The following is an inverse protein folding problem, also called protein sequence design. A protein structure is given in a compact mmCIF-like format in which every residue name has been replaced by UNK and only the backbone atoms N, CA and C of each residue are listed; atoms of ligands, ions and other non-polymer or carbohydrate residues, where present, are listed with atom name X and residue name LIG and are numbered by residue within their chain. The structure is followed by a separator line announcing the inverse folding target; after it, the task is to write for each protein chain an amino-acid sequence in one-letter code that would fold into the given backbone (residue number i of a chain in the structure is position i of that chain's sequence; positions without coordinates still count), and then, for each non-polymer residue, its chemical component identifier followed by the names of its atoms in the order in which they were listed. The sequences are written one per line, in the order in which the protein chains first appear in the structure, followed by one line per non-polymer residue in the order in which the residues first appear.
data_IF_892417711798
#
_entry.id   IF_892417711798
#
_cell.length_a   1.000
_cell.length_b   1.000
_cell.length_c   1.000
_cell.angle_alpha   90.00
_cell.angle_beta   90.00
_cell.angle_gamma   90.00
#
_symmetry.space_group_name_H-M   'P 1'
#
loop_
_entity.id
_entity.type
_entity.pdbx_description
1 polymer ?
#
# COMPACT_ATOMS: atom_id res chain seq x y z
N UNK A 1 9.55 23.28 -54.82
CA UNK A 1 10.83 24.58 -55.31
C UNK A 1 10.26 25.82 -55.13
N UNK A 2 10.73 26.63 -54.82
CA UNK A 2 10.28 28.08 -54.44
C UNK A 2 9.18 28.63 -53.77
N UNK A 3 9.19 29.09 -52.70
CA UNK A 3 8.18 30.16 -51.95
C UNK A 3 8.53 31.76 -53.02
N UNK A 4 7.38 32.48 -52.91
CA UNK A 4 7.66 33.37 -52.57
C UNK A 4 7.17 34.28 -51.34
N UNK A 5 7.18 35.38 -50.65
CA UNK A 5 7.09 36.04 -49.25
C UNK A 5 5.85 37.24 -49.56
N UNK A 6 5.29 37.52 -48.62
CA UNK A 6 5.32 38.63 -48.09
C UNK A 6 3.78 39.47 -48.43
N UNK A 7 3.43 40.83 -48.09
CA UNK A 7 4.33 41.52 -46.48
C UNK A 7 3.24 42.12 -45.71
N UNK A 8 3.58 42.39 -44.40
CA UNK A 8 3.04 43.78 -43.66
C UNK A 8 1.55 44.24 -43.22
N UNK A 9 0.93 44.90 -42.60
CA UNK A 9 2.06 45.39 -41.56
C UNK A 9 0.83 45.68 -39.94
N UNK A 10 0.77 46.10 -38.91
CA UNK A 10 0.30 46.74 -38.13
C UNK A 10 -1.07 46.08 -37.43
N UNK A 11 -1.32 46.26 -36.32
CA UNK A 11 -1.43 47.22 -35.06
C UNK A 11 -3.02 47.09 -34.47
N UNK A 12 -3.27 47.57 -33.16
CA UNK A 12 -2.21 48.19 -32.03
C UNK A 12 -2.46 47.50 -30.68
N UNK A 13 -1.61 47.83 -29.72
CA UNK A 13 -1.87 47.20 -28.08
C UNK A 13 -2.61 48.47 -27.76
N UNK A 14 -3.42 48.20 -26.75
CA UNK A 14 -3.90 48.73 -25.61
C UNK A 14 -3.42 47.86 -24.07
N UNK A 15 -3.20 48.60 -22.97
CA UNK A 15 -2.89 47.77 -21.52
C UNK A 15 -3.42 48.86 -20.99
N UNK A 16 -4.13 48.44 -19.55
CA UNK A 16 -4.48 49.18 -18.51
C UNK A 16 -5.10 48.17 -17.54
N UNK A 17 -5.17 48.09 -16.12
CA UNK A 17 -4.23 48.91 -15.38
C UNK A 17 -4.51 47.97 -14.03
N UNK A 18 -3.49 47.95 -13.24
CA UNK A 18 -3.46 47.51 -11.55
C UNK A 18 -4.48 48.34 -10.83
N UNK A 19 -5.04 47.87 -9.74
CA UNK A 19 -5.46 48.77 -8.97
C UNK A 19 -5.55 47.80 -7.49
N UNK A 20 -4.95 48.17 -6.36
CA UNK A 20 -5.30 47.74 -5.36
C UNK A 20 -4.45 48.93 -4.29
N UNK A 21 -5.10 49.94 -2.80
CA UNK A 21 -5.59 48.79 -2.32
C UNK A 21 -6.31 49.42 -0.82
N UNK A 22 -7.46 48.98 -0.15
CA UNK A 22 -7.22 49.91 1.48
C UNK A 22 -7.47 48.53 2.71
N UNK A 23 -7.33 49.42 4.14
CA UNK A 23 -6.90 48.98 5.24
C UNK A 23 -7.61 49.28 6.05
N UNK A 24 -8.41 48.66 7.40
CA UNK A 24 -8.29 48.56 8.75
C UNK A 24 -9.70 49.78 8.67
N UNK A 25 -10.07 50.38 10.10
CA UNK A 25 -9.40 49.76 11.76
C UNK A 25 -10.88 48.37 12.22
N UNK A 26 -10.64 47.81 13.14
CA UNK A 26 -10.04 47.92 14.24
C UNK A 26 -10.72 48.52 15.84
N UNK A 27 -10.83 48.01 17.18
CA UNK A 27 -10.24 46.93 17.38
C UNK A 27 -11.16 45.58 18.45
N UNK A 28 -11.51 46.30 19.87
CA UNK A 28 -11.06 44.78 20.60
C UNK A 28 -12.08 44.44 21.28
N UNK A 29 -12.25 43.59 21.89
CA UNK A 29 -12.82 42.71 23.96
C UNK A 29 -12.67 41.68 23.92
N UNK A 30 -12.74 41.18 25.33
CA UNK A 30 -11.77 39.86 26.11
C UNK A 30 -12.15 39.96 27.27
N UNK A 31 -11.98 38.99 28.24
CA UNK A 31 -12.39 37.13 28.18
C UNK A 31 -12.79 37.27 29.40
N UNK A 32 -13.23 35.72 29.76
CA UNK A 32 -13.65 35.10 30.94
C UNK A 32 -13.51 33.42 31.00
N UNK A 33 -12.88 33.63 32.04
CA UNK A 33 -12.49 31.94 33.01
C UNK A 33 -13.50 30.84 32.68
N UNK A 34 -13.45 29.74 33.20
CA UNK A 34 -12.70 28.50 33.29
C UNK A 34 -13.21 27.32 34.46
N UNK A 35 -12.59 26.40 33.82
CA UNK A 35 -12.32 25.07 34.40
C UNK A 35 -14.02 23.78 33.67
N UNK A 36 -13.91 22.62 34.24
CA UNK A 36 -12.75 22.22 35.13
C UNK A 36 -12.65 20.30 34.85
N UNK A 37 -12.01 19.77 35.39
CA UNK A 37 -11.15 18.62 35.86
C UNK A 37 -11.88 17.25 35.53
N UNK A 38 -11.33 16.32 34.90
CA UNK A 38 -11.50 14.61 35.07
C UNK A 38 -12.43 14.51 36.09
N UNK A 39 -13.25 13.18 35.64
CA UNK A 39 -12.34 12.22 35.91
C UNK A 39 -14.13 10.71 35.79
N UNK A 40 -13.21 10.25 34.95
CA UNK A 40 -14.94 8.86 34.95
C UNK A 40 -13.97 7.87 35.72
N UNK A 41 -14.78 7.26 36.63
CA UNK A 41 -14.94 6.14 36.99
C UNK A 41 -14.99 4.41 37.16
N UNK A 42 -13.90 3.56 37.11
CA UNK A 42 -14.34 2.07 37.14
C UNK A 42 -15.03 1.71 38.41
N UNK A 43 -15.60 0.36 38.34
CA UNK A 43 -16.06 -0.40 39.45
C UNK A 43 -17.45 -0.42 39.18
N UNK A 44 -18.14 -1.25 39.10
CA UNK A 44 -17.85 -2.93 39.40
C UNK A 44 -19.00 -3.64 39.40
N UNK A 45 -18.82 -5.31 38.88
CA UNK A 45 -19.44 -6.80 38.86
C UNK A 45 -20.95 -6.39 40.12
N UNK A 46 -21.66 -7.15 39.53
CA UNK A 46 -22.75 -7.81 40.26
C UNK A 46 -23.16 -8.53 39.69
N UNK A 47 -22.86 -10.27 40.42
CA UNK A 47 -23.47 -11.26 39.54
C UNK A 47 -24.06 -11.96 40.73
N UNK A 48 -25.61 -12.64 40.21
CA UNK A 48 -26.67 -13.23 40.48
C UNK A 48 -27.33 -14.66 39.66
N UNK A 49 -27.02 -15.80 39.74
CA UNK A 49 -27.34 -16.92 38.76
C UNK A 49 -28.89 -16.95 39.84
N UNK A 50 -29.67 -17.98 38.80
CA UNK A 50 -30.97 -18.25 39.32
C UNK A 50 -31.46 -19.63 38.06
N UNK A 51 -31.79 -20.44 38.74
CA UNK A 51 -32.37 -21.72 37.79
C UNK A 51 -32.91 -22.99 37.72
N UNK A 52 -33.10 -23.51 37.14
CA UNK A 52 -34.01 -24.23 36.57
C UNK A 52 -36.10 -24.27 36.77
N UNK A 53 -36.40 -24.69 35.54
CA UNK A 53 -37.43 -25.65 35.71
C UNK A 53 -37.43 -25.99 34.16
N UNK A 54 -38.22 -27.47 34.37
CA UNK A 54 -38.06 -28.28 32.78
C UNK A 54 -39.38 -28.53 32.04
N UNK A 55 -39.47 -29.42 31.09
CA UNK A 55 -40.53 -29.68 30.04
C UNK A 55 -39.50 -31.00 29.36
N UNK A 56 -40.69 -31.72 29.49
CA UNK A 56 -40.00 -32.90 28.26
C UNK A 56 -40.42 -33.09 27.03
N UNK A 57 -39.87 -33.99 26.10
CA UNK A 57 -40.18 -34.80 24.66
C UNK A 57 -39.41 -35.86 24.91
N UNK A 58 -39.84 -36.89 24.49
CA UNK A 58 -38.62 -38.08 23.93
C UNK A 58 -38.69 -38.40 22.58
N UNK A 59 -37.68 -39.43 22.05
CA UNK A 59 -37.86 -40.44 21.45
C UNK A 59 -38.24 -40.07 19.94
N UNK A 60 -36.80 -40.15 18.66
CA UNK A 60 -36.25 -40.87 18.07
C UNK A 60 -35.06 -41.98 17.60
N UNK A 61 -35.15 -43.27 17.06
CA UNK A 61 -33.94 -43.68 17.56
C UNK A 61 -33.33 -43.72 15.66
N UNK A 62 -31.61 -43.49 15.86
CA UNK A 62 -31.17 -43.56 14.94
C UNK A 62 -29.28 -43.36 14.74
N UNK A 63 -28.94 -44.57 14.73
CA UNK A 63 -27.29 -44.39 15.22
C UNK A 63 -26.40 -43.53 13.86
N UNK A 64 -25.57 -43.16 14.54
CA UNK A 64 -24.43 -42.07 13.77
C UNK A 64 -23.49 -42.64 14.83
N UNK A 65 -22.24 -42.86 13.88
CA UNK A 65 -20.91 -43.12 14.35
C UNK A 65 -20.46 -42.64 15.59
N UNK A 66 -20.10 -42.84 16.60
CA UNK A 66 -19.04 -41.89 17.55
C UNK A 66 -17.76 -41.65 16.83
N UNK A 67 -17.57 -39.76 16.64
CA UNK A 67 -16.74 -39.31 15.64
C UNK A 67 -15.98 -38.84 16.93
N UNK A 68 -14.43 -39.65 17.03
CA UNK A 68 -13.76 -39.08 18.18
C UNK A 68 -13.38 -37.60 18.00
N UNK A 69 -13.63 -36.86 19.17
CA UNK A 69 -13.60 -34.76 18.76
C UNK A 69 -12.13 -35.13 19.26
N UNK A 70 -10.52 -34.75 18.10
CA UNK A 70 -9.36 -35.04 18.14
C UNK A 70 -9.43 -33.93 19.52
N UNK A 71 -8.56 -33.92 20.43
CA UNK A 71 -8.11 -33.14 21.33
C UNK A 71 -7.94 -31.93 21.51
N UNK A 72 -8.89 -31.11 21.89
CA UNK A 72 -8.38 -29.41 21.67
C UNK A 72 -7.09 -29.25 21.76
N UNK A 73 -6.12 -28.75 21.06
CA UNK A 73 -4.80 -28.89 21.43
C UNK A 73 -4.69 -27.51 21.95
N UNK A 74 -4.33 -27.91 23.17
CA UNK A 74 -4.39 -26.78 24.71
C UNK A 74 -2.88 -26.22 24.19
N UNK A 75 -3.16 -25.09 23.68
CA UNK A 75 -1.82 -24.04 23.31
C UNK A 75 -0.98 -23.11 24.59
N UNK A 76 0.05 -24.04 24.65
CA UNK A 76 0.86 -23.84 25.92
C UNK A 76 1.17 -22.61 26.57
N UNK A 77 0.79 -22.36 28.01
CA UNK A 77 1.29 -21.48 28.65
C UNK A 77 2.69 -20.50 28.46
N UNK A 78 2.28 -19.33 27.35
CA UNK A 78 3.38 -19.01 26.70
C UNK A 78 3.51 -18.29 25.02
N UNK A 79 2.93 -19.20 24.58
CA UNK A 79 2.84 -19.36 23.09
C UNK A 79 1.33 -18.23 23.04
N UNK A 80 2.01 -17.06 22.38
CA UNK A 80 0.17 -16.23 21.47
C UNK A 80 -0.90 -16.98 20.78
N UNK A 81 -1.88 -16.79 21.00
CA UNK A 81 -2.49 -17.41 19.95
C UNK A 81 -2.00 -16.75 18.48
N UNK A 82 -1.99 -17.23 17.38
CA UNK A 82 -1.73 -16.93 15.84
C UNK A 82 -2.36 -15.83 15.58
N UNK A 83 -3.75 -15.58 15.85
CA UNK A 83 -4.56 -14.50 15.66
C UNK A 83 -4.00 -12.92 16.45
N UNK A 84 -3.83 -12.95 18.08
CA UNK A 84 -2.92 -11.83 18.67
C UNK A 84 -1.52 -12.20 18.39
N UNK A 85 -1.06 -12.64 17.83
CA UNK A 85 0.54 -13.27 16.86
C UNK A 85 0.66 -12.00 16.00
N UNK A 86 -0.53 -11.97 14.95
CA UNK A 86 -1.17 -11.13 13.53
C UNK A 86 -1.38 -9.77 14.35
N UNK A 87 -1.74 -9.70 15.46
CA UNK A 87 -2.55 -8.23 15.70
C UNK A 87 -1.34 -7.73 16.65
N UNK A 88 -0.36 -8.29 17.21
CA UNK A 88 0.60 -7.63 17.95
C UNK A 88 1.81 -6.96 17.00
N UNK A 89 2.02 -8.03 15.59
CA UNK A 89 2.60 -7.79 14.87
C UNK A 89 2.22 -7.02 13.86
N UNK A 90 2.34 -5.50 14.44
CA UNK A 90 1.45 -4.21 13.04
C UNK A 90 2.98 -3.92 12.43
N UNK A 91 3.98 -3.29 12.30
CA UNK A 91 5.41 -2.85 12.00
C UNK A 91 6.38 -3.07 12.29
N UNK A 92 6.02 -4.70 13.39
CA UNK A 92 7.24 -5.80 13.81
C UNK A 92 8.26 -4.78 14.40
N UNK A 93 9.65 -5.31 13.02
CA UNK A 93 10.93 -4.88 13.57
C UNK A 93 11.13 -3.67 12.34
N UNK A 94 10.14 -3.12 12.01
CA UNK A 94 10.57 -1.76 10.76
C UNK A 94 11.38 -0.35 12.03
N UNK A 95 12.35 0.05 11.15
CA UNK A 95 12.96 1.43 11.61
C UNK A 95 11.66 2.05 11.73
N UNK A 96 10.82 2.20 10.93
CA UNK A 96 9.86 3.60 10.48
C UNK A 96 8.79 3.08 11.68
N UNK A 97 8.47 2.07 12.33
CA UNK A 97 7.38 1.79 13.15
C UNK A 97 6.72 3.27 13.92
N UNK A 98 7.93 3.29 14.66
CA UNK A 98 7.78 4.38 15.83
C UNK A 98 6.98 6.13 15.60
N UNK A 99 7.19 6.35 13.40
CA UNK A 99 7.07 7.13 13.26
C UNK A 99 5.81 7.37 12.58
N UNK A 100 5.40 5.81 12.07
CA UNK A 100 3.92 5.93 11.55
C UNK A 100 2.91 6.16 11.96
N UNK A 101 1.66 6.34 11.30
CA UNK A 101 0.36 6.39 11.98
C UNK A 101 -0.26 4.95 12.23
N UNK A 102 -1.08 4.62 13.23
CA UNK A 102 -1.45 2.86 13.69
C UNK A 102 -1.98 2.38 12.14
N UNK A 103 -2.65 2.90 11.80
CA UNK A 103 -3.16 2.54 10.45
C UNK A 103 -2.24 2.61 9.23
N UNK A 104 -1.06 2.77 9.08
CA UNK A 104 0.15 2.66 8.52
C UNK A 104 0.62 1.42 8.76
N UNK A 105 0.94 1.39 10.17
CA UNK A 105 1.59 0.63 10.76
C UNK A 105 1.18 -1.12 10.71
N UNK A 106 -0.69 -0.77 11.20
CA UNK A 106 -1.60 -2.32 10.82
C UNK A 106 -1.62 -2.34 9.15
N UNK A 107 -2.08 -1.86 8.21
CA UNK A 107 -1.64 -2.41 6.86
C UNK A 107 -0.62 -3.00 6.57
N UNK A 108 0.76 -2.13 7.07
CA UNK A 108 2.56 -2.47 6.30
C UNK A 108 1.98 -3.94 7.21
N UNK A 109 2.20 -4.17 8.65
CA UNK A 109 1.74 -5.75 9.28
C UNK A 109 0.94 -6.94 8.71
N UNK A 110 -0.34 -6.81 8.35
CA UNK A 110 -0.95 -7.11 7.92
C UNK A 110 -0.78 -7.67 6.29
N UNK A 111 0.01 -6.62 5.94
CA UNK A 111 0.34 -7.47 4.55
C UNK A 111 1.75 -7.82 4.07
N UNK A 112 3.09 -7.55 4.96
CA UNK A 112 3.99 -8.60 5.24
C UNK A 112 3.10 -9.87 5.75
N UNK A 113 2.44 -10.09 7.13
CA UNK A 113 2.37 -10.82 7.63
C UNK A 113 1.32 -12.09 6.93
N UNK A 114 0.23 -11.85 5.80
CA UNK A 114 0.04 -12.42 4.89
C UNK A 114 0.63 -13.18 3.91
N UNK A 115 1.46 -12.24 3.37
CA UNK A 115 2.51 -13.33 2.39
C UNK A 115 3.74 -14.39 3.57
N UNK A 116 3.63 -13.77 4.19
CA UNK A 116 4.67 -15.11 5.09
C UNK A 116 4.07 -15.93 6.08
N UNK A 117 2.44 -15.88 6.26
CA UNK A 117 1.47 -16.70 6.82
C UNK A 117 1.10 -17.96 5.31
N UNK A 118 0.77 -17.34 4.31
CA UNK A 118 0.29 -17.96 3.08
C UNK A 118 1.47 -18.66 2.29
N UNK A 119 2.57 -18.23 2.23
CA UNK A 119 3.88 -18.44 1.26
C UNK A 119 4.90 -19.50 2.10
N UNK A 120 4.71 -19.59 3.36
CA UNK A 120 5.89 -20.19 4.17
C UNK A 120 7.02 -20.26 3.89
N UNK A 121 7.42 -21.34 3.98
CA UNK A 121 8.70 -21.77 3.36
C UNK A 121 9.21 -21.22 1.96
N UNK A 122 8.38 -21.11 0.80
CA UNK A 122 8.42 -20.46 -0.50
C UNK A 122 8.41 -18.90 -0.52
N UNK A 123 8.89 -18.43 0.46
CA UNK A 123 9.10 -16.64 0.94
C UNK A 123 10.46 -16.39 1.34
N UNK A 124 11.23 -16.51 -0.09
CA UNK A 124 12.55 -15.70 0.01
C UNK A 124 12.88 -14.31 0.36
N UNK A 125 14.37 -13.83 1.01
CA UNK A 125 14.87 -12.58 0.81
C UNK A 125 14.39 -11.97 -0.36
N UNK A 126 14.33 -10.65 -0.89
CA UNK A 126 14.85 -10.56 -2.30
C UNK A 126 16.14 -9.36 -1.86
N UNK A 127 17.41 -9.57 -2.45
CA UNK A 127 18.73 -8.99 -2.11
C UNK A 127 18.92 -7.39 -3.01
N UNK A 128 18.00 -6.68 -1.91
CA UNK A 128 17.79 -4.95 -2.17
C UNK A 128 19.13 -3.72 -1.87
N UNK A 129 20.01 -3.59 -2.70
CA UNK A 129 20.98 -2.70 -2.76
C UNK A 129 20.83 -1.80 -1.09
N UNK A 130 21.52 -2.62 -0.40
CA UNK A 130 22.09 -1.92 1.22
C UNK A 130 21.62 -0.74 1.63
N UNK A 131 22.38 0.51 0.71
CA UNK A 131 21.95 1.68 0.79
C UNK A 131 20.62 2.49 0.40
N UNK A 132 19.91 1.50 -0.45
CA UNK A 132 18.61 1.66 -0.19
C UNK A 132 17.65 0.70 0.02
N UNK A 133 17.57 0.17 0.99
CA UNK A 133 16.88 -0.33 1.93
C UNK A 133 16.70 0.14 3.33
N UNK A 134 16.77 1.31 3.18
CA UNK A 134 16.96 2.36 4.16
C UNK A 134 17.52 4.01 3.50
N UNK A 135 16.77 4.46 3.69
CA UNK A 135 17.30 6.34 2.84
C UNK A 135 16.92 7.19 3.84
N UNK A 136 17.57 8.06 4.01
CA UNK A 136 17.82 9.28 5.12
C UNK A 136 17.80 10.48 4.94
N UNK A 137 17.01 11.51 4.48
CA UNK A 137 17.63 12.84 3.95
C UNK A 137 18.31 14.03 4.86
N UNK A 138 18.25 13.69 6.10
CA UNK A 138 19.10 14.27 7.19
C UNK A 138 20.84 13.20 7.07
N UNK A 139 21.02 12.20 6.58
CA UNK A 139 21.74 11.17 5.95
C UNK A 139 22.72 11.71 4.95
N UNK A 140 24.34 12.11 4.93
CA UNK A 140 25.49 12.27 3.73
C UNK A 140 25.50 10.56 3.79
N UNK A 141 25.88 9.94 2.21
CA UNK A 141 26.36 9.28 2.10
C UNK A 141 27.28 8.84 2.89
N UNK A 142 28.18 9.51 3.61
CA UNK A 142 29.08 8.63 4.87
C UNK A 142 28.64 7.78 5.71
N UNK A 143 29.56 6.80 5.55
CA UNK A 143 29.03 5.47 5.88
C UNK A 143 29.45 5.18 7.47
N UNK A 144 30.23 6.16 7.97
CA UNK A 144 30.10 6.47 9.90
C UNK A 144 29.03 6.24 10.50
N UNK A 145 28.07 6.72 9.75
CA UNK A 145 26.71 7.45 10.55
C UNK A 145 25.44 6.10 10.92
N UNK A 146 26.03 4.65 11.27
CA UNK A 146 24.70 3.76 11.59
C UNK A 146 23.90 4.12 12.24
N UNK A 147 23.99 5.31 12.98
CA UNK A 147 23.12 5.64 14.12
C UNK A 147 22.26 7.08 13.31
N UNK A 148 22.43 7.57 12.35
CA UNK A 148 21.44 8.35 11.45
C UNK A 148 20.22 8.94 11.96
N UNK A 149 19.28 7.68 12.06
CA UNK A 149 17.99 7.43 11.94
C UNK A 149 17.34 7.90 13.50
N UNK A 150 19.03 8.18 14.55
CA UNK A 150 18.52 8.61 15.21
C UNK A 150 18.62 10.16 16.06
N UNK A 151 19.53 10.48 14.95
CA UNK A 151 20.08 12.08 14.48
C UNK A 151 18.69 12.97 14.51
N UNK A 152 18.84 14.74 15.36
CA UNK A 152 17.47 15.34 15.74
C UNK A 152 17.02 15.40 14.37
N UNK A 153 15.63 15.54 14.29
CA UNK A 153 14.66 16.71 12.69
C UNK A 153 15.30 18.29 12.85
N UNK A 154 15.66 18.51 11.80
CA UNK A 154 16.04 19.98 11.07
C UNK A 154 15.04 20.37 11.93
N UNK A 155 14.85 21.64 12.21
CA UNK A 155 13.79 22.32 12.65
C UNK A 155 12.88 22.56 11.39
N UNK A 156 11.43 23.25 11.38
CA UNK A 156 10.77 23.52 10.25
C UNK A 156 11.25 24.97 9.31
N UNK A 157 11.79 24.82 8.18
CA UNK A 157 12.18 25.87 7.54
C UNK A 157 13.78 26.28 7.63
N UNK A 158 14.18 24.89 8.53
CA UNK A 158 16.08 25.31 8.41
C UNK A 158 16.62 24.13 7.07
N UNK A 159 17.95 24.27 6.39
CA UNK A 159 18.09 23.25 5.59
C UNK A 159 17.98 21.80 6.14
N UNK A 160 17.45 20.93 4.79
CA UNK A 160 16.85 19.34 5.37
C UNK A 160 16.02 19.75 5.85
N UNK A 161 14.79 20.77 6.23
CA UNK A 161 13.91 20.42 6.35
C UNK A 161 12.65 20.74 5.19
N UNK A 162 11.73 19.81 4.76
CA UNK A 162 11.24 18.19 5.88
C UNK A 162 11.73 17.13 5.62
N UNK A 163 12.81 16.49 6.41
CA UNK A 163 13.45 15.34 6.40
C UNK A 163 12.76 13.97 6.06
N UNK A 164 12.56 13.24 4.83
CA UNK A 164 12.02 12.13 4.39
C UNK A 164 12.76 11.38 4.89
N UNK A 165 12.21 10.20 5.62
CA UNK A 165 12.92 8.79 5.88
C UNK A 165 11.93 7.07 5.02
N UNK A 166 12.70 6.73 4.35
CA UNK A 166 11.81 5.70 3.75
C UNK A 166 12.77 4.16 4.03
N UNK A 167 11.88 3.31 4.34
CA UNK A 167 12.39 2.27 4.67
C UNK A 167 12.11 0.41 3.36
N UNK A 168 12.52 -0.01 3.02
CA UNK A 168 12.24 -1.12 2.16
C UNK A 168 11.84 -2.53 2.55
N UNK A 169 11.06 -3.40 2.38
CA UNK A 169 11.16 -5.11 2.02
C UNK A 169 11.19 -5.65 1.05
N UNK A 170 11.82 -6.60 0.49
CA UNK A 170 11.24 -7.25 -0.65
C UNK A 170 11.62 -8.69 -0.68
N UNK A 171 10.86 -9.25 -0.94
CA UNK A 171 10.61 -10.77 -0.91
C UNK A 171 10.87 -11.77 -2.40
N UNK A 172 10.54 -12.33 -2.65
CA UNK A 172 10.52 -13.35 -3.58
C UNK A 172 9.99 -14.42 -3.21
N UNK A 173 9.06 -15.28 -4.39
CA UNK A 173 8.27 -16.42 -3.91
C UNK A 173 8.73 -17.57 -5.29
N UNK A 174 7.76 -19.02 -5.37
CA UNK A 174 7.57 -19.69 -6.79
C UNK A 174 6.90 -18.36 -7.80
N UNK A 175 5.66 -17.96 -7.77
CA UNK A 175 5.30 -17.81 -8.45
C UNK A 175 5.39 -16.24 -8.52
N UNK A 176 5.95 -15.16 -7.55
CA UNK A 176 6.24 -14.28 -8.00
C UNK A 176 7.87 -13.14 -7.73
N UNK A 177 7.82 -12.84 -8.57
CA UNK A 177 9.59 -12.37 -9.03
C UNK A 177 10.38 -11.20 -7.86
N UNK A 178 9.23 -10.38 -7.05
CA UNK A 178 9.32 -9.43 -6.56
C UNK A 178 8.12 -9.30 -5.45
N UNK A 179 7.88 -9.15 -4.47
CA UNK A 179 6.62 -8.96 -3.36
C UNK A 179 7.69 -7.72 -3.27
N UNK A 180 7.40 -5.78 -3.12
CA UNK A 180 8.23 -4.96 -2.38
C UNK A 180 6.69 -4.08 -1.20
N UNK A 181 7.72 -4.25 -0.77
CA UNK A 181 6.56 -3.01 0.34
C UNK A 181 7.65 -2.07 0.62
N UNK A 182 7.04 -0.82 0.53
CA UNK A 182 7.31 0.55 0.93
C UNK A 182 7.09 1.39 1.93
N UNK A 183 7.44 1.67 2.82
CA UNK A 183 7.05 2.62 3.94
C UNK A 183 8.00 3.98 3.69
N UNK A 184 7.19 5.56 3.71
CA UNK A 184 7.80 6.26 3.76
C UNK A 184 7.34 7.08 4.91
N UNK A 185 8.00 8.43 5.64
CA UNK A 185 7.91 9.24 6.75
C UNK A 185 8.26 10.09 6.25
N UNK A 186 7.69 11.91 6.31
CA UNK A 186 8.17 12.90 6.11
C UNK A 186 7.75 13.89 7.43
N UNK A 187 8.68 14.60 7.82
CA UNK A 187 8.66 15.42 8.82
C UNK A 187 7.71 16.92 8.45
N UNK A 188 6.82 16.68 7.38
CA UNK A 188 5.77 17.86 7.14
C UNK A 188 4.43 17.33 7.53
N UNK A 189 4.59 15.70 7.90
CA UNK A 189 3.43 15.20 8.23
C UNK A 189 3.16 14.20 6.90
N UNK A 190 3.48 14.33 5.94
CA UNK A 190 3.45 12.90 4.73
C UNK A 190 3.74 11.67 5.16
N UNK A 191 2.75 10.75 4.63
CA UNK A 191 2.96 9.48 4.65
C UNK A 191 2.61 8.34 3.58
N UNK A 192 3.61 7.30 3.61
CA UNK A 192 3.01 6.55 1.84
C UNK A 192 3.46 5.41 2.44
N UNK A 193 2.81 3.91 2.48
CA UNK A 193 2.63 2.96 2.40
C UNK A 193 2.16 2.64 0.77
N UNK A 194 3.45 1.96 -0.10
CA UNK A 194 3.35 1.41 -0.68
C UNK A 194 3.71 0.06 -1.18
N UNK A 195 3.19 -0.78 -1.90
CA UNK A 195 3.32 -2.15 -2.24
C UNK A 195 2.93 -2.67 -3.58
N UNK A 196 3.78 -3.81 -4.41
CA UNK A 196 3.54 -4.02 -5.26
C UNK A 196 4.20 -5.78 -5.44
N UNK A 197 3.43 -6.43 -5.98
CA UNK A 197 3.67 -7.99 -6.16
C UNK A 197 3.71 -8.13 -7.91
N UNK A 198 5.11 -8.22 -8.31
CA UNK A 198 5.50 -8.59 -9.80
C UNK A 198 5.36 -10.19 -9.66
N UNK A 199 4.39 -10.70 -10.71
CA UNK A 199 4.62 -12.12 -10.88
C UNK A 199 5.98 -12.47 -11.55
N UNK A 200 6.11 -13.64 -11.70
CA UNK A 200 7.08 -13.87 -12.87
C UNK A 200 6.81 -13.96 -14.45
N UNK A 201 7.55 -14.26 -14.98
CA UNK A 201 7.03 -13.65 -16.56
C UNK A 201 6.42 -14.90 -16.98
N UNK A 202 6.38 -16.35 -16.52
CA UNK A 202 6.10 -17.52 -16.75
C UNK A 202 4.66 -17.86 -16.10
N UNK A 203 4.23 -17.07 -15.17
CA UNK A 203 2.57 -16.89 -14.56
C UNK A 203 1.68 -15.84 -15.37
N UNK A 204 0.85 -16.32 -15.55
CA UNK A 204 -0.27 -15.39 -16.00
C UNK A 204 -1.49 -15.09 -14.58
N UNK A 205 -0.56 -14.10 -13.85
CA UNK A 205 -0.83 -13.41 -12.50
C UNK A 205 -0.81 -11.85 -13.09
N UNK A 206 -1.76 -11.22 -12.58
CA UNK A 206 -1.81 -9.70 -12.60
C UNK A 206 -0.69 -9.20 -11.84
N UNK A 207 -0.69 -8.10 -11.70
CA UNK A 207 0.74 -7.17 -10.77
C UNK A 207 -0.36 -6.71 -9.72
N UNK A 208 -0.57 -7.19 -8.29
CA UNK A 208 -1.39 -6.26 -7.41
C UNK A 208 -0.43 -5.28 -6.90
N UNK A 209 -1.54 -4.09 -6.97
CA UNK A 209 -0.36 -2.43 -6.81
C UNK A 209 -1.65 -1.72 -5.30
N UNK A 210 -0.76 -1.84 -4.37
CA UNK A 210 -1.55 -1.13 -3.80
C UNK A 210 -1.02 0.04 -2.96
N UNK A 211 -1.23 1.19 -3.19
CA UNK A 211 -0.99 2.58 -2.86
C UNK A 211 -1.65 3.02 -1.04
N UNK A 212 -1.24 3.69 -0.59
CA UNK A 212 -2.01 4.49 0.86
C UNK A 212 -0.76 5.69 0.86
N UNK A 213 -1.77 6.84 0.92
CA UNK A 213 -0.70 8.05 1.07
C UNK A 213 -1.62 9.13 1.93
N UNK A 214 -0.91 9.63 2.98
CA UNK A 214 -1.55 10.27 4.53
C UNK A 214 -0.95 11.42 4.19
N UNK A 215 -1.61 12.37 4.73
CA UNK A 215 -1.43 13.76 5.35
C UNK A 215 -1.70 14.07 6.35
N UNK A 216 -0.66 13.94 7.56
CA UNK A 216 -0.99 14.23 9.26
C UNK A 216 -1.97 13.05 9.40
N UNK A 217 -3.28 13.19 10.28
CA UNK A 217 -3.74 12.26 10.20
C UNK A 217 -5.40 11.92 9.10
N UNK A 218 -4.54 12.33 7.82
CA UNK A 218 -6.14 12.49 7.15
C UNK A 218 -5.26 12.08 5.59
N UNK A 219 -6.08 10.44 5.46
CA UNK A 219 -5.79 9.95 4.17
C UNK A 219 -6.44 10.47 3.13
N UNK A 220 -5.33 10.76 2.02
CA UNK A 220 -5.77 11.67 0.51
C UNK A 220 -5.58 10.92 -0.39
N UNK A 221 -5.21 9.70 -1.01
CA UNK A 221 -5.11 8.56 -1.51
C UNK A 221 -5.26 7.40 -0.67
N UNK A 222 -5.88 6.68 -1.38
CA UNK A 222 -5.85 4.91 -0.82
C UNK A 222 -6.51 4.20 -2.53
N UNK A 223 -4.99 3.35 -2.81
CA UNK A 223 -5.32 2.43 -4.46
C UNK A 223 -4.86 1.59 -3.93
N UNK A 224 -5.75 0.63 -4.67
CA UNK A 224 -5.80 -1.32 -4.82
C UNK A 224 -6.53 -1.45 -6.13
N UNK A 225 -5.12 -2.01 -7.04
CA UNK A 225 -5.35 -2.94 -8.09
C UNK A 225 -5.05 -3.93 -8.77
N UNK A 226 -5.82 -4.93 -9.10
CA UNK A 226 -4.86 -5.94 -9.99
C UNK A 226 -4.39 -5.63 -11.33
N UNK A 227 -3.50 -4.85 -11.77
CA UNK A 227 -3.18 -4.30 -13.04
C UNK A 227 -2.79 -5.47 -14.29
N UNK A 228 -3.75 -5.75 -15.38
CA UNK A 228 -3.81 -7.04 -15.95
C UNK A 228 -2.33 -7.03 -17.06
N UNK A 229 -1.95 -8.08 -17.13
CA UNK A 229 -0.85 -8.50 -17.93
C UNK A 229 -1.68 -9.33 -19.18
N UNK A 230 -2.68 -9.38 -19.68
CA UNK A 230 -3.10 -10.07 -21.05
C UNK A 230 -3.23 -8.37 -22.00
N UNK A 231 -2.89 -9.00 -23.22
CA UNK A 231 -2.31 -8.12 -23.92
C UNK A 231 -3.36 -7.15 -24.58
N UNK A 232 -4.86 -7.54 -24.41
CA UNK A 232 -5.84 -6.21 -24.39
C UNK A 232 -6.36 -5.76 -22.81
N UNK A 233 -5.94 -6.03 -22.00
CA UNK A 233 -5.97 -5.34 -20.90
C UNK A 233 -7.24 -5.98 -19.76
N UNK A 234 -7.72 -6.93 -20.26
CA UNK A 234 -8.56 -7.84 -19.49
C UNK A 234 -8.09 -8.83 -18.32
N UNK A 235 -8.82 -8.57 -16.83
CA UNK A 235 -8.21 -9.59 -15.87
C UNK A 235 -8.73 -11.10 -16.59
N UNK A 236 -7.83 -12.07 -15.77
CA UNK A 236 -8.70 -13.26 -15.77
C UNK A 236 -10.06 -13.60 -15.42
N UNK A 237 -10.70 -14.36 -15.52
CA UNK A 237 -12.68 -14.00 -15.11
C UNK A 237 -12.09 -14.70 -13.68
N UNK A 238 -11.51 -14.89 -12.83
CA UNK A 238 -11.65 -15.14 -11.02
C UNK A 238 -11.14 -13.81 -10.27
N UNK A 239 -10.16 -13.01 -10.83
CA UNK A 239 -9.61 -11.98 -10.07
C UNK A 239 -11.00 -10.60 -10.64
N UNK A 240 -11.84 -10.67 -11.94
CA UNK A 240 -12.36 -9.76 -11.67
C UNK A 240 -14.07 -9.74 -11.19
N UNK A 241 -14.00 -11.18 -11.35
CA UNK A 241 -15.06 -11.60 -10.64
C UNK A 241 -14.83 -11.30 -8.75
N UNK A 242 -13.95 -12.05 -8.14
CA UNK A 242 -13.55 -11.76 -6.78
C UNK A 242 -13.64 -9.95 -6.33
N UNK A 243 -13.13 -9.06 -7.48
CA UNK A 243 -12.89 -7.93 -7.25
C UNK A 243 -13.81 -6.86 -7.03
N UNK A 244 -15.16 -7.61 -8.41
CA UNK A 244 -16.74 -7.18 -8.33
C UNK A 244 -17.31 -7.63 -6.80
N UNK A 245 -16.99 -8.49 -6.67
CA UNK A 245 -18.08 -9.15 -5.49
C UNK A 245 -17.35 -8.63 -4.13
N UNK A 246 -16.00 -8.64 -3.81
CA UNK A 246 -15.49 -7.46 -2.49
C UNK A 246 -15.88 -6.09 -2.88
N UNK A 247 -16.19 -5.50 -3.95
CA UNK A 247 -16.58 -4.09 -4.38
C UNK A 247 -17.82 -4.06 -3.82
N UNK A 248 -18.59 -5.15 -4.01
CA UNK A 248 -20.37 -4.97 -3.57
C UNK A 248 -20.25 -4.80 -2.27
N UNK A 249 -19.53 -6.39 -1.67
CA UNK A 249 -19.41 -6.58 -0.12
C UNK A 249 -19.12 -5.45 0.90
N UNK A 250 -18.24 -4.28 0.38
CA UNK A 250 -18.08 -3.55 0.88
C UNK A 250 -18.55 -1.83 0.91
N UNK A 251 -19.52 -2.22 -0.39
CA UNK A 251 -19.99 -0.92 -0.62
C UNK A 251 -18.91 0.02 -1.43
N UNK A 252 -18.16 -0.22 -2.24
CA UNK A 252 -16.88 0.67 -2.29
C UNK A 252 -16.27 0.74 -3.86
N UNK A 253 -16.64 2.13 -4.22
CA UNK A 253 -16.71 3.07 -5.28
C UNK A 253 -15.21 3.50 -5.73
N UNK A 254 -14.68 3.82 -6.86
CA UNK A 254 -13.65 4.92 -7.04
C UNK A 254 -14.34 6.21 -7.42
N UNK A 255 -13.69 7.01 -6.11
CA UNK A 255 -14.35 8.29 -5.64
C UNK A 255 -13.94 9.13 -6.71
N UNK A 256 -12.33 9.27 -7.45
CA UNK A 256 -11.28 10.00 -7.69
C UNK A 256 -10.76 9.60 -8.78
N UNK A 257 -10.69 10.20 -10.20
CA UNK A 257 -10.07 10.14 -11.46
C UNK A 257 -9.04 10.25 -11.54
N UNK A 258 -8.45 9.10 -12.21
CA UNK A 258 -7.08 8.23 -12.78
C UNK A 258 -6.21 9.43 -13.33
N UNK A 259 -4.68 9.67 -13.09
CA UNK A 259 -4.15 10.23 -14.25
C UNK A 259 -4.09 9.40 -15.10
N UNK A 260 -3.47 10.22 -16.30
CA UNK A 260 -2.91 9.61 -17.58
C UNK A 260 -2.57 8.74 -17.76
N UNK A 261 -1.63 8.04 -16.77
CA UNK A 261 -0.76 6.94 -17.09
C UNK A 261 -1.14 5.84 -16.36
N UNK A 262 -2.24 6.06 -15.69
CA UNK A 262 -3.01 4.98 -14.76
C UNK A 262 -4.21 4.27 -15.44
N UNK A 263 -4.93 4.90 -16.44
CA UNK A 263 -5.94 4.72 -17.51
C UNK A 263 -5.25 3.91 -18.65
N UNK A 264 -3.29 3.56 -18.46
CA UNK A 264 -2.56 3.17 -19.19
C UNK A 264 -2.47 1.76 -18.68
N UNK A 265 -2.76 1.72 -17.72
CA UNK A 265 -2.64 0.07 -17.05
C UNK A 265 -3.15 -0.84 -15.73
N UNK A 266 -3.84 0.50 -15.18
CA UNK A 266 -4.90 -0.19 -14.32
C UNK A 266 -6.06 -1.06 -14.92
N UNK A 267 -6.40 -1.91 -13.84
CA UNK A 267 -7.37 -2.27 -14.84
C UNK A 267 -9.32 -1.32 -14.44
N UNK A 268 -10.46 -2.39 -14.82
CA UNK A 268 -11.65 -1.39 -15.06
C UNK A 268 -12.11 -1.99 -13.01
N UNK A 269 -11.56 -2.79 -12.77
CA UNK A 269 -11.72 -2.76 -11.21
C UNK A 269 -10.71 -2.50 -10.13
N UNK A 270 -9.82 -1.42 -10.84
CA UNK A 270 -9.24 -0.46 -9.78
C UNK A 270 -10.35 0.49 -8.81
N UNK A 271 -10.12 0.41 -6.98
CA UNK A 271 -10.50 1.34 -6.65
C UNK A 271 -9.07 2.03 -6.35
N UNK A 272 -9.64 3.70 -6.81
CA UNK A 272 -9.16 5.02 -6.47
C UNK A 272 -10.12 5.41 -5.46
N UNK A 273 -9.49 5.71 -4.89
CA UNK A 273 -10.42 6.84 -3.42
C UNK A 273 -9.58 7.72 -2.93
N UNK A 274 -10.22 8.85 -2.18
CA UNK A 274 -10.02 9.59 -1.28
C UNK A 274 -10.73 8.77 -0.17
N UNK A 275 -10.74 8.40 1.04
CA UNK A 275 -11.81 8.20 1.81
C UNK A 275 -12.13 9.40 2.42
N UNK A 276 -13.59 9.17 2.50
CA UNK A 276 -14.60 10.54 2.73
C UNK A 276 -15.24 10.37 4.63
N UNK A 277 -14.62 9.35 5.19
CA UNK A 277 -15.10 8.72 6.47
C UNK A 277 -14.34 7.56 6.81
N UNK A 278 -14.20 7.58 8.13
CA UNK A 278 -13.69 6.31 8.72
C UNK A 278 -14.11 4.93 8.45
N UNK A 279 -15.48 4.65 7.98
CA UNK A 279 -16.47 3.92 7.35
C UNK A 279 -15.44 3.07 5.52
N UNK A 280 -15.42 4.38 4.77
CA UNK A 280 -15.27 3.88 3.62
C UNK A 280 -13.43 3.52 3.52
N UNK A 281 -12.69 4.53 4.54
CA UNK A 281 -11.44 4.03 5.38
C UNK A 281 -11.53 2.47 5.79
N UNK A 282 -12.46 1.84 6.35
CA UNK A 282 -12.72 0.46 7.02
C UNK A 282 -12.91 -0.77 5.99
N UNK A 283 -13.48 -0.22 5.14
CA UNK A 283 -14.16 -0.95 3.73
C UNK A 283 -12.83 -0.64 2.97
N UNK A 284 -12.35 0.00 2.38
CA UNK A 284 -11.16 -0.39 1.03
C UNK A 284 -10.05 -0.74 2.34
N UNK A 285 -9.61 -0.77 3.67
CA UNK A 285 -8.69 -1.61 4.23
C UNK A 285 -9.33 -3.50 3.89
N UNK A 286 -10.16 -3.47 4.56
CA UNK A 286 -11.29 -5.05 4.32
C UNK A 286 -11.29 -5.60 2.55
N UNK A 287 -11.39 -4.77 1.54
CA UNK A 287 -11.49 -4.99 0.30
C UNK A 287 -9.60 -5.31 -0.32
N UNK A 288 -8.50 -4.45 1.03
CA UNK A 288 -7.79 -4.88 -0.15
C UNK A 288 -7.02 -5.78 0.42
N UNK A 289 -7.26 -6.28 1.91
CA UNK A 289 -6.65 -7.43 2.61
C UNK A 289 -7.61 -8.65 1.93
N UNK A 290 -8.54 -8.54 1.50
CA UNK A 290 -9.36 -9.63 0.84
C UNK A 290 -8.83 -9.95 -0.61
N UNK A 291 -8.85 -8.66 -1.37
CA UNK A 291 -7.75 -8.51 -2.84
C UNK A 291 -6.35 -9.20 -2.87
N UNK A 292 -5.83 -9.07 -1.81
CA UNK A 292 -4.22 -9.56 -1.07
C UNK A 292 -4.65 -11.19 -1.17
N UNK A 293 -5.43 -11.64 -0.16
CA UNK A 293 -5.62 -13.16 0.46
C UNK A 293 -5.75 -13.65 -0.80
N UNK A 294 -6.82 -13.52 -1.32
CA UNK A 294 -7.37 -13.94 -2.79
C UNK A 294 -6.38 -14.45 -4.18
N UNK A 295 -5.42 -13.17 -4.24
CA UNK A 295 -3.87 -13.06 -5.04
C UNK A 295 -3.42 -14.50 -4.37
N UNK A 296 -2.78 -14.20 -3.63
CA UNK A 296 -2.35 -14.82 -2.35
C UNK A 296 -2.47 -16.58 -2.69
N UNK A 297 -4.04 -16.97 -2.56
CA UNK A 297 -4.39 -18.14 -2.54
C UNK A 297 -4.34 -19.18 -4.34
N UNK A 298 -4.59 -18.03 -5.28
CA UNK A 298 -4.80 -18.31 -6.65
C UNK A 298 -3.11 -18.55 -7.32
N UNK A 299 -2.08 -17.57 -6.22
CA UNK A 299 -0.64 -17.75 -6.91
C UNK A 299 -0.23 -18.75 -6.25
N UNK A 300 -0.70 -19.47 -5.16
CA UNK A 300 -0.18 -20.81 -4.73
C UNK A 300 -0.58 -22.24 -5.27
N UNK A 301 -1.71 -22.02 -6.31
CA UNK A 301 -2.03 -23.04 -7.10
C UNK A 301 -1.91 -22.81 -8.83
N UNK A 302 -1.54 -21.48 -9.21
CA UNK A 302 -1.07 -21.63 -10.23
C UNK A 302 -0.13 -21.94 -10.72
N UNK A 303 -0.18 -22.67 -11.98
CA UNK A 303 1.22 -23.76 -12.37
C UNK A 303 1.24 -22.64 -13.31
N UNK A 304 3.15 -23.15 -13.79
CA UNK A 304 3.73 -22.08 -14.88
C UNK A 304 3.25 -21.90 -16.10
N UNK A 305 3.12 -20.98 -17.49
CA UNK A 305 2.43 -21.20 -18.42
C UNK A 305 3.56 -22.02 -19.23
N UNK A 306 2.88 -23.25 -19.86
CA UNK A 306 4.07 -23.70 -20.32
C UNK A 306 4.56 -23.46 -21.25
N UNK A 307 5.99 -23.78 -21.62
CA UNK A 307 6.92 -23.12 -23.01
C UNK A 307 6.91 -23.01 -24.35
N UNK A 308 5.85 -23.54 -24.67
CA UNK A 308 5.18 -23.61 -25.98
C UNK A 308 4.23 -22.63 -26.08
N UNK A 309 3.56 -22.00 -24.97
CA UNK A 309 2.94 -20.53 -25.22
C UNK A 309 3.60 -19.51 -25.35
N UNK A 310 4.24 -19.37 -26.34
CA UNK A 310 5.34 -18.36 -26.63
C UNK A 310 4.95 -16.94 -26.90
N UNK A 311 3.77 -16.92 -27.51
CA UNK A 311 2.85 -15.22 -27.41
C UNK A 311 2.21 -15.47 -26.34
N UNK A 312 1.97 -15.46 -25.13
CA UNK A 312 1.58 -15.68 -23.90
C UNK A 312 2.45 -15.29 -23.06
N UNK A 313 3.94 -15.65 -23.22
CA UNK A 313 4.49 -15.11 -22.27
C UNK A 313 5.29 -14.00 -22.87
N UNK A 314 5.46 -13.48 -24.22
CA UNK A 314 5.47 -11.95 -24.81
C UNK A 314 4.02 -11.05 -24.18
N UNK A 315 2.97 -11.77 -24.16
CA UNK A 315 2.25 -10.66 -23.30
C UNK A 315 2.76 -10.54 -22.11
N UNK A 316 2.93 -11.52 -21.23
CA UNK A 316 2.98 -11.52 -19.58
C UNK A 316 4.14 -9.94 -19.39
N UNK A 317 5.52 -10.91 -20.17
CA UNK A 317 6.45 -9.59 -20.37
C UNK A 317 6.20 -8.25 -20.71
N UNK A 318 5.48 -7.88 -21.83
CA UNK A 318 5.50 -6.59 -22.30
C UNK A 318 4.27 -5.98 -21.57
N UNK A 319 3.41 -6.39 -20.77
CA UNK A 319 2.81 -5.87 -19.89
C UNK A 319 3.36 -5.55 -18.46
N UNK A 320 4.37 -6.53 -17.99
CA UNK A 320 5.07 -5.78 -17.40
C UNK A 320 5.95 -4.59 -17.46
N UNK A 321 6.35 -4.95 -18.50
CA UNK A 321 7.43 -3.86 -19.22
C UNK A 321 6.56 -2.60 -19.22
N UNK A 322 5.39 -2.23 -19.38
CA UNK A 322 4.25 -1.11 -20.08
C UNK A 322 3.92 -0.74 -18.45
N UNK A 323 3.73 -1.70 -17.93
CA UNK A 323 3.44 -1.49 -16.26
C UNK A 323 4.48 -0.49 -15.28
N UNK A 324 5.46 -0.82 -15.40
CA UNK A 324 6.62 -0.46 -15.07
C UNK A 324 6.77 1.08 -15.97
N UNK A 325 6.62 1.13 -17.04
CA UNK A 325 7.27 2.07 -18.11
C UNK A 325 6.05 3.78 -17.53
N UNK A 326 4.57 3.07 -17.41
CA UNK A 326 4.00 4.30 -17.15
C UNK A 326 3.81 4.51 -15.18
N UNK A 327 3.86 3.40 -14.62
CA UNK A 327 4.49 4.11 -13.16
C UNK A 327 5.47 5.10 -12.94
N UNK A 328 6.60 4.93 -13.99
CA UNK A 328 7.65 6.07 -14.29
C UNK A 328 6.88 7.22 -14.63
N UNK A 329 5.69 7.33 -14.89
CA UNK A 329 5.25 8.07 -15.34
C UNK A 329 4.75 9.05 -14.06
N UNK A 330 4.71 9.05 -13.17
CA UNK A 330 4.23 9.27 -11.92
C UNK A 330 4.83 10.57 -11.37
N UNK A 331 4.91 11.32 -11.77
CA UNK A 331 5.55 12.50 -11.12
C UNK A 331 5.70 12.97 -9.94
N UNK A 332 4.28 12.83 -9.22
CA UNK A 332 3.95 12.72 -7.20
C UNK A 332 5.39 12.71 -6.78
N UNK A 333 5.24 11.17 -6.91
CA UNK A 333 6.24 10.47 -6.19
C UNK A 333 8.25 10.61 -6.76
N UNK A 334 8.48 10.85 -7.95
CA UNK A 334 9.60 11.24 -8.50
C UNK A 334 9.78 13.02 -8.10
N UNK A 335 8.89 13.57 -7.57
CA UNK A 335 8.95 14.97 -7.64
C UNK A 335 9.41 15.42 -5.82
N UNK A 336 9.05 14.10 -4.35
CA UNK A 336 9.14 13.80 -3.45
C UNK A 336 10.37 13.30 -3.29
N UNK A 337 10.48 12.57 -3.97
CA UNK A 337 12.34 11.53 -4.06
C UNK A 337 13.23 12.58 -4.13
N UNK A 338 13.40 13.46 -5.55
CA UNK A 338 14.23 14.49 -5.92
C UNK A 338 14.15 15.66 -5.04
N UNK A 339 13.17 16.42 -4.23
CA UNK A 339 13.11 17.02 -3.41
C UNK A 339 14.06 16.49 -1.90
N UNK A 340 14.27 15.05 -1.91
CA UNK A 340 14.96 14.68 -1.02
C UNK A 340 16.44 13.89 -1.10
N UNK A 341 16.26 13.64 -1.82
CA UNK A 341 17.86 12.61 -2.46
C UNK A 341 18.79 13.33 -3.56
N UNK A 342 17.71 14.42 -3.99
CA UNK A 342 18.64 14.85 -5.46
C UNK A 342 18.26 14.10 -6.75
N UNK A 343 18.65 14.68 -8.09
CA UNK A 343 17.89 13.62 -9.34
C UNK A 343 18.67 12.22 -9.38
N UNK A 344 19.14 11.83 -9.33
CA UNK A 344 19.97 10.96 -9.88
C UNK A 344 19.72 9.52 -8.82
N UNK A 345 19.67 9.89 -7.49
CA UNK A 345 19.50 9.02 -6.54
C UNK A 345 17.88 8.63 -6.66
N UNK A 346 17.16 9.27 -7.02
CA UNK A 346 15.77 9.55 -6.96
C UNK A 346 15.77 8.37 -8.34
N UNK A 347 15.93 9.12 -9.46
CA UNK A 347 15.69 8.12 -10.52
C UNK A 347 16.05 6.80 -10.48
N UNK A 348 17.35 6.66 -9.97
CA UNK A 348 18.39 5.41 -9.99
C UNK A 348 17.17 4.31 -8.59
N UNK A 349 16.13 5.07 -8.09
CA UNK A 349 15.77 4.41 -6.86
C UNK A 349 14.19 3.74 -7.44
N UNK A 350 13.29 4.55 -8.47
CA UNK A 350 12.57 4.48 -9.01
C UNK A 350 12.97 3.37 -10.29
N UNK A 351 13.72 3.02 -10.89
CA UNK A 351 14.41 2.08 -11.65
C UNK A 351 14.74 0.90 -11.35
N UNK A 352 15.56 0.58 -10.27
CA UNK A 352 16.46 -0.30 -9.30
C UNK A 352 15.14 -0.76 -8.95
N UNK A 353 14.26 0.17 -7.88
CA UNK A 353 14.00 -0.34 -6.68
C UNK A 353 12.30 -0.89 -7.28
N UNK A 354 11.53 0.41 -7.51
CA UNK A 354 10.44 0.27 -7.15
C UNK A 354 9.69 -0.20 -8.45
N UNK A 355 10.09 0.45 -9.63
CA UNK A 355 9.54 -0.01 -11.10
C UNK A 355 10.41 -0.60 -11.64
N UNK A 356 11.14 -1.24 -11.37
CA UNK A 356 12.10 -2.48 -11.98
C UNK A 356 11.80 -3.35 -13.23
N UNK A 357 12.17 -3.28 -14.46
CA UNK A 357 11.55 -3.64 -15.53
C UNK A 357 12.20 -5.03 -15.06
N UNK A 358 11.21 -5.80 -15.84
CA UNK A 358 11.80 -7.58 -15.92
C UNK A 358 13.08 -8.05 -16.76
N UNK A 359 13.79 -9.17 -15.91
CA UNK A 359 14.70 -9.44 -16.57
C UNK A 359 14.71 -11.00 -17.02
N UNK A 360 15.78 -11.46 -17.95
CA UNK A 360 15.85 -13.25 -17.79
C UNK A 360 16.19 -13.93 -16.74
N UNK A 361 16.66 -13.25 -15.39
CA UNK A 361 17.46 -13.96 -14.08
C UNK A 361 15.88 -13.73 -13.59
N UNK A 362 14.50 -13.21 -13.49
CA UNK A 362 13.32 -12.90 -12.94
C UNK A 362 12.66 -14.56 -13.45
N UNK A 363 12.79 -15.31 -14.40
CA UNK A 363 12.32 -16.50 -15.39
C UNK A 363 11.94 -17.40 -14.69
N UNK A 364 12.81 -17.61 -13.78
CA UNK A 364 13.13 -18.93 -12.57
C UNK A 364 12.92 -18.99 -11.11
N UNK A 365 12.55 -19.81 -10.86
CA UNK A 365 12.39 -19.62 -9.51
C UNK A 365 13.37 -20.52 -8.94
N UNK A 366 14.43 -20.17 -7.45
CA UNK A 366 14.88 -20.47 -6.59
C UNK A 366 14.51 -22.01 -5.79
N UNK A 367 13.14 -22.18 -6.15
CA UNK A 367 12.42 -23.25 -5.28
C UNK A 367 12.34 -24.35 -6.73
N UNK A 368 12.85 -23.98 -8.22
CA UNK A 368 12.33 -25.08 -8.73
C UNK A 368 13.74 -25.76 -9.36
#
# INVERSE_FOLDING_TARGET
MKLPRSSQAAGSAHALAAQAPRQRPSTPSAPIRAGERRTCKKARHASRGGSLHAASAEAAAGGLPEVDFVEEKTIPPGSMEDIVAKEAMGMGTWRLRQFMNPLFQLMCGQIETSWRHQMGFQLGLYPLPEDLKYCDSAGSLDKAAAWNFMAPSPARGTPGWPRLRLENRAYFSRAFRKLHLECVFREDGLQVLHCVMFPRLNYDLPILGIDLVGKDDVITLAITDFSPVARDRSLPPDYAEIAKQLQAEWGLETNRSMPKWGSEIFSEQCISIRPTSGKVLDAWMKYTLGILNAHLLIANETQPVAADRSEKLQDIRAQQERYCHFQLQNDRTRSVLKSAFGADTAERYLQEIVFAPPSEADLRSPFE
#
